data_IF_532263823065
#
_entry.id   IF_532263823065
#
_cell.length_a   1.000
_cell.length_b   1.000
_cell.length_c   1.000
_cell.angle_alpha   90.00
_cell.angle_beta   90.00
_cell.angle_gamma   90.00
#
_symmetry.space_group_name_H-M   'P 1'
#
loop_
_entity.id
_entity.type
_entity.pdbx_description
1 polymer ?
#
# COMPACT_ATOMS: atom_id res chain seq x y z
N UNK A 1 -37.32 -62.24 10.13
CA UNK A 1 -37.57 -60.74 10.57
C UNK A 1 -36.55 -59.55 9.84
N UNK A 2 -37.06 -59.02 9.05
CA UNK A 2 -35.69 -57.47 8.10
C UNK A 2 -35.91 -56.50 9.35
N UNK A 3 -34.71 -56.00 9.59
CA UNK A 3 -34.18 -55.39 10.48
C UNK A 3 -34.80 -53.73 9.48
N UNK A 4 -35.01 -53.20 9.33
CA UNK A 4 -35.44 -52.23 8.30
C UNK A 4 -34.55 -51.03 8.61
N UNK A 5 -33.47 -51.19 8.47
CA UNK A 5 -32.20 -50.00 8.46
C UNK A 5 -31.97 -48.64 7.65
N UNK A 6 -33.59 -48.54 7.23
CA UNK A 6 -33.32 -47.02 5.92
C UNK A 6 -33.24 -46.22 7.03
N UNK A 7 -33.52 -46.00 8.18
CA UNK A 7 -33.72 -44.54 9.28
C UNK A 7 -32.47 -44.65 9.51
N UNK A 8 -31.21 -45.59 9.88
CA UNK A 8 -30.12 -45.58 10.17
C UNK A 8 -29.22 -44.88 9.25
N UNK A 9 -29.71 -45.47 7.83
CA UNK A 9 -28.91 -44.97 6.74
C UNK A 9 -29.22 -43.81 6.14
N UNK A 10 -30.15 -43.14 6.48
CA UNK A 10 -30.60 -42.05 5.95
C UNK A 10 -30.40 -40.63 7.12
N UNK A 11 -29.78 -41.41 8.23
CA UNK A 11 -29.66 -41.17 9.63
C UNK A 11 -27.65 -40.76 9.24
N UNK A 12 -26.97 -41.40 8.48
CA UNK A 12 -25.86 -41.75 8.09
C UNK A 12 -25.50 -40.76 6.81
N UNK A 13 -26.79 -41.11 6.03
CA UNK A 13 -26.13 -40.15 4.92
C UNK A 13 -26.53 -38.54 5.20
N UNK A 14 -26.94 -37.94 5.86
CA UNK A 14 -27.42 -36.53 6.53
C UNK A 14 -26.22 -36.52 7.42
N UNK A 15 -25.92 -37.21 8.19
CA UNK A 15 -24.70 -36.93 8.63
C UNK A 15 -23.13 -36.39 7.79
N UNK A 16 -23.32 -37.25 6.86
CA UNK A 16 -22.50 -37.45 6.00
C UNK A 16 -22.47 -36.09 4.70
N UNK A 17 -23.02 -36.04 4.54
CA UNK A 17 -23.86 -34.51 3.71
C UNK A 17 -23.40 -33.40 4.39
N UNK A 18 -24.10 -33.59 5.97
CA UNK A 18 -24.15 -31.87 6.72
C UNK A 18 -22.15 -31.87 7.20
N UNK A 19 -21.89 -33.25 7.09
CA UNK A 19 -20.14 -32.79 7.44
C UNK A 19 -19.20 -32.52 6.24
N UNK A 20 -19.42 -32.98 5.22
CA UNK A 20 -19.30 -32.54 4.17
C UNK A 20 -19.21 -30.90 3.36
N UNK A 21 -20.48 -30.47 3.61
CA UNK A 21 -20.96 -29.01 3.30
C UNK A 21 -20.04 -28.16 4.76
N UNK A 22 -19.99 -28.68 5.94
CA UNK A 22 -19.07 -27.77 6.85
C UNK A 22 -17.88 -28.11 6.37
N UNK A 23 -17.09 -29.24 6.19
CA UNK A 23 -15.82 -28.97 5.49
C UNK A 23 -15.86 -28.39 4.18
N UNK A 24 -16.18 -28.56 3.54
CA UNK A 24 -16.52 -27.45 1.85
C UNK A 24 -17.10 -26.61 2.43
N UNK A 25 -17.57 -25.83 3.26
CA UNK A 25 -17.86 -24.57 2.89
C UNK A 25 -16.59 -23.80 2.90
N UNK A 26 -16.87 -22.84 1.22
CA UNK A 26 -16.30 -22.34 0.44
C UNK A 26 -15.34 -21.33 2.03
N UNK A 27 -14.11 -20.96 2.76
CA UNK A 27 -14.19 -19.85 3.22
C UNK A 27 -14.30 -18.77 2.65
N UNK A 28 -15.47 -18.09 3.27
CA UNK A 28 -15.30 -16.79 2.25
C UNK A 28 -14.84 -16.49 2.19
N UNK A 29 -14.86 -15.83 0.94
CA UNK A 29 -13.35 -14.94 0.54
C UNK A 29 -13.75 -13.62 1.01
N UNK A 30 -12.75 -13.86 2.29
CA UNK A 30 -12.11 -12.76 3.33
C UNK A 30 -11.47 -12.03 2.20
N UNK A 31 -11.84 -11.50 1.29
CA UNK A 31 -11.41 -10.57 0.61
C UNK A 31 -10.78 -8.92 1.47
N UNK A 32 -9.75 -9.69 2.29
CA UNK A 32 -9.36 -8.93 3.12
C UNK A 32 -8.65 -8.33 1.62
N UNK A 33 -9.42 -7.22 0.76
CA UNK A 33 -8.51 -6.45 -0.05
C UNK A 33 -8.32 -5.25 0.82
N UNK A 34 -7.05 -5.12 1.79
CA UNK A 34 -6.52 -3.74 2.71
C UNK A 34 -7.23 -2.67 1.80
N UNK A 35 -7.71 -1.90 2.42
CA UNK A 35 -8.98 -0.46 1.85
C UNK A 35 -7.53 0.47 1.54
N UNK A 36 -6.83 -0.55 0.41
CA UNK A 36 -5.92 0.85 -0.23
C UNK A 36 -6.85 1.65 -0.45
N UNK A 37 -7.06 3.03 -0.05
CA UNK A 37 -7.36 4.10 -0.39
C UNK A 37 -6.46 4.68 -1.30
N UNK A 38 -7.60 4.68 -2.44
CA UNK A 38 -6.86 5.16 -4.03
C UNK A 38 -5.79 6.00 -3.65
N UNK A 39 -4.69 5.44 -3.75
CA UNK A 39 -3.54 7.03 -3.32
C UNK A 39 -3.78 8.22 -4.16
N UNK A 40 -4.56 9.09 -3.25
CA UNK A 40 -4.88 10.17 -3.63
C UNK A 40 -3.65 10.83 -3.85
N UNK A 41 -3.62 12.63 -4.44
CA UNK A 41 -2.68 13.55 -4.80
C UNK A 41 -2.24 13.50 -3.16
N UNK A 42 -2.98 13.41 -2.27
CA UNK A 42 -1.99 13.85 -0.47
C UNK A 42 -1.26 12.98 0.15
N UNK A 43 -1.54 11.48 -0.52
CA UNK A 43 -0.56 10.65 0.39
C UNK A 43 0.80 10.86 0.07
N UNK A 44 1.32 11.38 0.97
CA UNK A 44 3.25 11.97 0.61
C UNK A 44 4.12 10.71 1.52
N UNK A 45 3.41 10.04 2.48
CA UNK A 45 3.64 8.95 2.75
C UNK A 45 3.62 7.84 2.11
N UNK A 46 2.80 7.47 1.79
CA UNK A 46 2.79 6.07 0.85
C UNK A 46 3.87 6.39 -0.46
N UNK A 47 3.79 7.72 -0.89
CA UNK A 47 4.65 8.15 -2.08
C UNK A 47 6.77 8.35 -1.41
N UNK A 48 6.49 8.81 -0.32
CA UNK A 48 7.83 8.24 0.27
C UNK A 48 8.44 6.90 0.74
N UNK A 49 7.01 5.91 1.27
CA UNK A 49 7.51 4.83 0.86
C UNK A 49 7.59 4.20 -0.33
N UNK A 50 7.47 4.57 -1.19
CA UNK A 50 7.37 3.92 -2.78
C UNK A 50 8.74 4.37 -3.05
N UNK A 51 9.23 6.10 -2.90
CA UNK A 51 10.94 5.81 -3.08
C UNK A 51 11.68 5.45 -2.34
N UNK A 52 11.56 4.80 -1.43
CA UNK A 52 12.40 3.87 -0.42
C UNK A 52 12.48 2.41 -0.88
N UNK A 53 11.46 2.26 -1.39
CA UNK A 53 11.39 0.48 -2.08
C UNK A 53 11.77 0.34 -3.41
N UNK A 54 11.42 1.28 -4.08
CA UNK A 54 11.50 1.19 -5.75
C UNK A 54 12.37 2.01 -6.15
N UNK A 55 12.71 3.39 -5.52
CA UNK A 55 13.82 4.34 -6.67
C UNK A 55 12.84 5.04 -7.45
N UNK A 56 11.79 5.13 -7.47
CA UNK A 56 11.21 5.74 -8.64
C UNK A 56 9.99 6.19 -7.95
N UNK A 57 9.27 7.34 -8.48
CA UNK A 57 8.31 8.12 -8.01
C UNK A 57 7.76 9.43 -9.05
N UNK A 58 7.67 9.31 -10.25
CA UNK A 58 7.44 10.15 -11.19
C UNK A 58 6.73 10.78 -11.00
N UNK A 59 6.49 11.72 -11.00
CA UNK A 59 4.38 12.60 -10.97
C UNK A 59 4.89 12.34 -9.61
N UNK A 60 5.09 12.09 -8.57
CA UNK A 60 4.81 11.89 -7.21
C UNK A 60 4.11 12.80 -6.21
N UNK A 61 3.23 13.16 -5.60
CA UNK A 61 3.11 14.33 -4.57
C UNK A 61 4.20 14.19 -3.79
N UNK A 62 5.15 14.90 -3.10
CA UNK A 62 6.03 14.88 -1.97
C UNK A 62 6.72 15.67 -1.55
N UNK A 63 5.53 16.61 -1.95
CA UNK A 63 5.47 18.19 -0.84
C UNK A 63 5.68 17.67 0.94
N UNK A 64 6.40 18.40 1.05
CA UNK A 64 7.01 18.30 2.62
C UNK A 64 7.82 17.48 3.36
N UNK A 65 7.65 16.29 1.96
CA UNK A 65 8.56 15.09 2.35
C UNK A 65 9.72 14.90 2.83
N UNK A 66 10.18 14.58 4.21
CA UNK A 66 11.61 14.44 4.39
C UNK A 66 12.83 13.54 4.20
N UNK A 67 13.93 14.06 3.32
CA UNK A 67 14.77 13.14 2.90
C UNK A 67 15.99 13.17 3.23
N UNK A 68 15.86 13.52 4.25
CA UNK A 68 17.08 14.20 5.25
C UNK A 68 18.14 12.87 5.79
N UNK A 69 19.24 12.67 4.95
CA UNK A 69 20.14 11.62 5.34
C UNK A 69 19.99 10.40 4.15
N UNK A 70 18.57 10.40 3.44
CA UNK A 70 18.72 9.72 2.60
C UNK A 70 19.14 9.57 1.44
N UNK A 71 20.05 8.48 1.17
CA UNK A 71 20.71 8.45 -0.45
C UNK A 71 19.71 8.18 -1.33
N UNK A 72 19.63 8.98 -2.42
CA UNK A 72 18.58 9.27 -3.77
C UNK A 72 19.51 9.29 -5.00
N UNK A 73 20.81 8.54 -4.69
CA UNK A 73 21.49 8.06 -5.85
C UNK A 73 20.94 7.36 -6.82
N UNK A 74 20.26 7.38 -8.48
CA UNK A 74 19.73 6.46 -8.78
C UNK A 74 18.38 6.96 -8.29
N UNK A 75 17.49 7.10 -8.09
CA UNK A 75 16.14 7.58 -7.46
C UNK A 75 15.05 8.35 -8.77
N UNK A 76 15.00 8.14 -9.68
CA UNK A 76 14.00 8.84 -10.53
C UNK A 76 12.59 9.44 -10.00
N UNK A 77 12.90 10.88 -9.49
CA UNK A 77 11.58 11.63 -9.03
C UNK A 77 11.13 13.07 -10.60
N UNK A 78 11.28 12.18 -11.70
CA UNK A 78 10.76 13.83 -12.19
C UNK A 78 9.57 13.39 -12.42
N UNK A 79 9.36 14.92 -12.34
CA UNK A 79 8.22 15.53 -12.40
C UNK A 79 7.41 15.50 -10.96
N UNK A 80 7.87 14.74 -9.90
CA UNK A 80 7.47 14.73 -8.65
C UNK A 80 7.52 16.40 -7.72
N UNK A 81 6.22 16.56 -7.24
CA UNK A 81 6.11 17.58 -6.62
C UNK A 81 7.25 17.68 -5.44
N UNK A 82 8.10 18.29 -5.38
CA UNK A 82 9.13 18.13 -3.92
C UNK A 82 8.79 19.93 -2.55
N UNK A 83 8.04 20.63 -3.27
CA UNK A 83 7.37 22.25 -2.38
C UNK A 83 7.70 21.87 -1.05
N UNK A 84 8.59 22.17 -0.65
CA UNK A 84 8.61 22.40 1.05
C UNK A 84 8.86 20.95 1.65
N UNK A 85 10.09 20.62 0.48
CA UNK A 85 10.22 18.86 1.12
C UNK A 85 11.76 19.10 1.74
N UNK A 86 12.31 18.34 2.76
CA UNK A 86 13.39 18.48 3.50
C UNK A 86 13.99 17.62 2.82
N UNK A 87 15.49 18.30 1.70
CA UNK A 87 16.38 17.52 1.15
C UNK A 87 17.14 16.59 1.94
N UNK A 88 18.09 15.92 1.25
CA UNK A 88 19.05 15.18 1.67
C UNK A 88 20.41 15.43 2.50
N UNK A 89 20.41 16.87 1.79
CA UNK A 89 21.32 17.63 2.97
C UNK A 89 20.88 18.67 3.82
N UNK A 90 19.50 18.39 4.06
CA UNK A 90 18.65 18.98 4.74
C UNK A 90 17.82 20.86 4.55
N UNK A 91 18.47 20.73 2.94
CA UNK A 91 17.87 22.02 2.39
C UNK A 91 16.12 21.69 2.52
N UNK A 92 15.70 22.82 2.84
CA UNK A 92 14.28 23.20 3.06
C UNK A 92 13.61 23.64 1.01
N UNK A 93 13.66 22.67 -0.10
CA UNK A 93 13.12 23.11 -0.98
C UNK A 93 11.69 24.21 -1.33
N UNK A 94 12.37 24.67 -2.33
CA UNK A 94 11.38 26.44 -2.27
C UNK A 94 10.51 25.52 -3.44
N UNK A 95 8.98 26.68 -2.87
CA UNK A 95 7.90 27.11 -3.80
C UNK A 95 8.56 26.51 -5.66
N UNK A 96 7.30 25.57 -6.52
CA UNK A 96 8.28 24.90 -7.96
C UNK A 96 9.50 24.17 -7.64
N UNK A 97 9.73 23.55 -6.76
CA UNK A 97 10.57 22.13 -6.98
C UNK A 97 10.11 21.23 -7.27
N UNK A 98 10.05 20.69 -8.35
CA UNK A 98 9.69 19.66 -9.58
C UNK A 98 10.67 18.68 -9.89
N UNK A 99 10.84 17.41 -9.44
CA UNK A 99 11.74 16.16 -9.57
C UNK A 99 12.97 16.43 -9.20
N UNK A 100 13.75 18.32 -8.73
CA UNK A 100 14.72 18.62 -7.96
C UNK A 100 14.41 19.36 -7.08
N UNK A 101 15.09 19.51 -5.83
CA UNK A 101 14.97 20.50 -4.92
C UNK A 101 15.33 22.13 -5.80
N UNK A 102 15.31 23.00 -5.27
CA UNK A 102 15.14 24.06 -5.26
C UNK A 102 15.87 24.71 -4.35
N UNK A 103 16.95 24.96 -3.38
CA UNK A 103 17.09 25.76 -2.58
C UNK A 103 16.99 27.10 -2.37
N UNK A 104 16.60 28.07 -1.29
CA UNK A 104 16.13 28.78 -0.75
C UNK A 104 17.63 30.04 -1.36
N UNK A 105 17.15 30.91 -1.70
CA UNK A 105 18.12 32.16 -2.19
C UNK A 105 18.24 32.46 -0.89
N UNK A 106 19.50 32.64 -0.22
CA UNK A 106 20.74 33.24 0.17
C UNK A 106 20.26 34.26 0.20
N UNK A 107 19.56 35.33 0.89
CA UNK A 107 19.72 36.79 0.91
C UNK A 107 21.27 36.66 1.50
N UNK A 108 22.62 37.01 1.07
CA UNK A 108 23.51 37.91 1.40
C UNK A 108 23.45 39.26 1.81
N UNK A 109 22.94 39.31 3.46
CA UNK A 109 23.35 40.81 3.90
C UNK A 109 25.06 41.14 4.02
#
# INVERSE_FOLDING_TARGET
MPQNNTLLRGLFLALVLGLYLLLNLPAESATWEPRLKPLSRVDTKANFDRVLRTGECRGCYLKGANFRNIDLTGTDLAGAELEGAIWTDGTVCQAGSVGRCIPPQRKQE
#
